data_IF_913791176743
#
_entry.id   IF_913791176743
#
_cell.length_a   1.000
_cell.length_b   1.000
_cell.length_c   1.000
_cell.angle_alpha   90.00
_cell.angle_beta   90.00
_cell.angle_gamma   90.00
#
_symmetry.space_group_name_H-M   'P 1'
#
loop_
_entity.id
_entity.type
_entity.pdbx_description
1 polymer ?
#
# COMPACT_ATOMS: atom_id res chain seq x y z
N UNK A 1 -13.10 -13.17 -0.48
CA UNK A 1 -13.75 -12.56 -1.83
C UNK A 1 -15.21 -13.01 -1.77
N UNK A 2 -15.90 -13.75 -1.58
CA UNK A 2 -16.92 -14.29 -2.35
C UNK A 2 -18.12 -14.45 -1.08
N UNK A 3 -17.91 -13.53 0.26
CA UNK A 3 -18.77 -13.18 1.11
C UNK A 3 -19.01 -11.78 1.42
N UNK A 4 -17.90 -10.79 1.06
CA UNK A 4 -18.43 -9.46 1.27
C UNK A 4 -19.13 -8.44 0.47
N UNK A 5 -20.67 -8.80 0.66
CA UNK A 5 -21.54 -8.42 -0.49
C UNK A 5 -21.55 -6.65 -1.08
N UNK A 6 -20.07 -5.92 -0.18
CA UNK A 6 -20.17 -4.74 -0.60
C UNK A 6 -18.81 -4.29 -0.81
N UNK A 7 -18.14 -3.27 -1.43
CA UNK A 7 -16.96 -2.74 -2.32
C UNK A 7 -16.32 -1.91 -1.07
N UNK A 8 -17.24 -0.78 -0.73
CA UNK A 8 -16.77 -0.19 0.42
C UNK A 8 -17.39 -0.56 1.66
N UNK A 9 -16.96 -1.23 2.31
CA UNK A 9 -18.20 -1.93 3.64
C UNK A 9 -17.72 -1.34 4.89
N UNK A 10 -16.35 -0.66 4.87
CA UNK A 10 -16.09 -0.10 6.16
C UNK A 10 -16.05 1.66 6.16
N UNK A 11 -16.21 1.85 5.31
CA UNK A 11 -16.60 3.98 4.74
C UNK A 11 -15.36 4.66 4.49
N UNK A 12 -15.69 5.65 3.48
CA UNK A 12 -14.82 6.28 3.17
C UNK A 12 -13.58 6.35 3.54
N UNK A 13 -13.94 7.61 4.67
CA UNK A 13 -13.10 7.82 5.61
C UNK A 13 -11.63 6.62 6.60
N UNK A 14 -12.30 5.19 6.68
CA UNK A 14 -11.25 4.21 7.00
C UNK A 14 -10.53 4.10 5.80
N UNK A 15 -11.25 4.21 4.25
CA UNK A 15 -10.68 3.79 3.27
C UNK A 15 -9.26 4.91 2.66
N UNK A 16 -9.75 6.47 2.73
CA UNK A 16 -8.51 7.22 2.58
C UNK A 16 -7.28 6.80 3.61
N UNK A 17 -7.76 6.56 5.29
CA UNK A 17 -6.70 6.92 6.24
C UNK A 17 -5.60 5.61 5.78
N UNK A 18 -6.86 4.26 4.98
CA UNK A 18 -5.75 3.01 4.60
C UNK A 18 -4.68 3.36 3.86
N UNK A 19 -5.06 4.07 3.01
CA UNK A 19 -4.30 4.79 1.80
C UNK A 19 -3.07 5.89 1.77
N UNK A 20 -3.71 6.41 2.56
CA UNK A 20 -2.45 7.66 3.18
C UNK A 20 -1.41 6.87 3.73
N UNK A 21 -1.95 5.71 5.03
CA UNK A 21 -0.53 4.65 5.33
C UNK A 21 -0.28 3.94 4.49
N UNK A 22 -0.90 3.19 3.25
CA UNK A 22 0.06 2.57 2.50
C UNK A 22 1.20 2.80 1.78
N UNK A 23 0.53 4.09 1.19
CA UNK A 23 1.16 4.78 -0.02
C UNK A 23 1.88 5.71 0.51
N UNK A 24 2.04 6.25 1.41
CA UNK A 24 2.92 7.35 1.89
C UNK A 24 3.42 7.06 3.26
N UNK A 25 3.14 6.63 3.89
CA UNK A 25 3.62 6.13 5.32
C UNK A 25 4.66 4.75 4.87
N UNK A 26 3.85 4.24 4.35
CA UNK A 26 5.10 3.13 3.63
C UNK A 26 6.40 3.32 3.13
N UNK A 27 6.17 4.12 1.56
CA UNK A 27 7.25 4.53 0.91
C UNK A 27 8.22 5.72 1.95
N UNK A 28 7.65 6.46 2.60
CA UNK A 28 8.20 7.37 3.29
C UNK A 28 8.99 6.82 4.63
N UNK A 29 8.97 5.56 5.46
CA UNK A 29 9.55 5.15 6.53
C UNK A 29 10.46 3.77 5.85
N UNK A 30 10.19 2.81 4.13
CA UNK A 30 11.31 2.54 3.74
C UNK A 30 12.68 3.56 3.21
N UNK A 31 11.95 4.71 2.63
CA UNK A 31 13.38 6.10 2.11
C UNK A 31 13.95 6.08 3.87
N UNK A 32 13.25 6.51 4.69
CA UNK A 32 13.90 6.33 6.37
C UNK A 32 15.17 5.25 6.40
N UNK A 33 14.56 4.31 6.38
CA UNK A 33 15.20 3.12 6.82
C UNK A 33 16.69 3.04 5.78
N UNK A 34 15.91 3.01 4.28
CA UNK A 34 17.21 3.15 3.46
C UNK A 34 18.29 4.01 3.41
N UNK A 35 17.93 5.73 4.35
CA UNK A 35 18.84 6.12 3.97
C UNK A 35 19.78 5.89 5.29
N UNK A 36 19.06 5.52 6.68
CA UNK A 36 20.06 5.07 7.95
C UNK A 36 20.64 3.46 7.30
N UNK A 37 20.45 3.18 6.60
CA UNK A 37 21.18 1.90 6.24
C UNK A 37 22.50 2.23 5.02
N UNK A 38 22.19 3.14 5.06
CA UNK A 38 23.25 3.56 3.56
C UNK A 38 22.87 3.20 2.37
N UNK A 39 21.60 2.46 1.90
CA UNK A 39 20.97 2.14 0.88
C UNK A 39 21.23 3.07 -0.15
N UNK A 40 21.41 2.67 -1.43
CA UNK A 40 22.27 3.76 -2.33
C UNK A 40 21.69 3.47 -4.23
N UNK A 41 21.12 4.30 -5.14
CA UNK A 41 21.20 3.67 -6.54
C UNK A 41 20.00 2.92 -6.06
N UNK A 42 20.08 2.44 -7.02
CA UNK A 42 19.33 0.90 -7.48
C UNK A 42 18.14 0.45 -6.42
N UNK A 43 18.71 0.05 -5.38
CA UNK A 43 18.46 -0.75 -4.32
C UNK A 43 17.26 0.23 -3.69
N UNK A 44 17.85 1.36 -3.30
CA UNK A 44 16.62 2.23 -2.58
C UNK A 44 15.47 2.76 -3.78
N UNK A 45 15.28 2.58 -4.66
CA UNK A 45 14.68 2.81 -5.64
C UNK A 45 13.72 1.77 -5.61
N UNK A 46 14.61 0.20 -5.79
CA UNK A 46 13.52 -1.07 -5.28
C UNK A 46 13.16 -1.07 -4.33
N UNK A 47 13.61 -0.79 -3.31
CA UNK A 47 13.01 -0.52 -1.96
C UNK A 47 11.54 0.27 -1.86
N UNK A 48 11.70 1.41 -2.37
CA UNK A 48 9.93 2.38 -2.40
C UNK A 48 9.63 1.97 -2.61
N UNK A 49 9.87 1.46 -4.08
CA UNK A 49 9.01 1.00 -4.84
C UNK A 49 7.97 -0.55 -4.37
N UNK A 50 8.65 -1.03 -3.83
CA UNK A 50 8.16 -2.65 -3.00
C UNK A 50 7.35 -1.89 -1.87
N UNK A 51 7.72 -0.34 -1.72
CA UNK A 51 6.86 -0.41 -0.31
C UNK A 51 5.66 -0.14 -0.86
N UNK A 52 5.75 0.74 -1.88
CA UNK A 52 4.54 1.05 -2.34
C UNK A 52 3.11 0.38 -3.01
N UNK A 53 3.72 -0.47 -3.00
CA UNK A 53 2.84 -1.49 -3.86
C UNK A 53 1.73 -2.07 -3.11
N UNK A 54 0.18 -2.42 -3.79
CA UNK A 54 -0.88 -2.36 -3.38
C UNK A 54 -0.79 -3.71 -1.93
N UNK A 55 -2.10 -3.56 -1.08
CA UNK A 55 -1.99 -4.39 -0.08
C UNK A 55 -2.24 -5.93 -0.34
N UNK A 56 -1.32 -6.91 0.37
CA UNK A 56 -1.51 -8.73 -0.23
C UNK A 56 -3.00 -9.11 0.35
N UNK A 57 -3.53 -9.72 -0.57
CA UNK A 57 -5.01 -10.43 -0.55
C UNK A 57 -4.95 -11.22 0.54
N UNK A 58 -3.58 -11.94 1.29
CA UNK A 58 -3.15 -12.93 2.20
C UNK A 58 -3.83 -12.67 3.29
N UNK A 59 -3.26 -11.20 3.69
CA UNK A 59 -3.45 -10.54 4.90
C UNK A 59 -4.85 -10.28 5.02
N UNK A 60 -5.82 -10.08 4.14
CA UNK A 60 -7.62 -10.36 3.98
C UNK A 60 -8.20 -11.86 4.52
N UNK A 61 -7.38 -12.45 4.18
CA UNK A 61 -7.88 -14.07 4.50
C UNK A 61 -7.22 -14.14 5.81
N UNK A 62 -6.54 -13.65 6.26
CA UNK A 62 -6.15 -14.24 7.91
C UNK A 62 -7.24 -12.67 8.72
N UNK A 63 -7.07 -11.65 8.16
CA UNK A 63 -8.44 -10.79 8.81
C UNK A 63 -9.65 -11.54 9.36
N UNK A 64 -9.57 -12.17 7.88
CA UNK A 64 -11.08 -12.96 7.92
C UNK A 64 -10.71 -14.07 9.10
N UNK A 65 -10.02 -14.75 8.79
CA UNK A 65 -9.66 -16.08 10.28
C UNK A 65 -9.41 -15.77 11.18
N UNK A 66 -8.86 -14.46 11.56
CA UNK A 66 -8.85 -13.74 13.02
C UNK A 66 -10.18 -12.98 13.46
N UNK A 67 -11.04 -13.26 12.77
CA UNK A 67 -12.46 -12.37 13.15
C UNK A 67 -12.07 -10.69 13.74
N UNK A 68 -10.97 -10.28 12.56
CA UNK A 68 -10.51 -8.99 12.53
C UNK A 68 -11.30 -8.13 11.74
N UNK A 69 -11.27 -6.97 11.57
CA UNK A 69 -12.26 -5.80 10.23
C UNK A 69 -11.46 -5.95 9.04
N UNK A 70 -11.68 -7.57 8.36
CA UNK A 70 -11.46 -7.91 7.27
C UNK A 70 -12.26 -7.10 6.14
N UNK A 71 -12.87 -6.13 6.53
CA UNK A 71 -14.30 -5.59 5.79
C UNK A 71 -13.26 -3.81 5.33
N UNK A 72 -12.58 -3.32 6.28
CA UNK A 72 -11.37 -2.39 6.24
C UNK A 72 -10.11 -2.94 4.73
N UNK A 73 -10.09 -4.35 5.25
CA UNK A 73 -8.93 -4.60 4.68
C UNK A 73 -9.68 -5.10 2.96
N UNK A 74 -10.65 -5.78 2.90
CA UNK A 74 -11.41 -5.72 1.33
C UNK A 74 -11.32 -4.56 0.48
N UNK A 75 -12.03 -3.70 1.29
CA UNK A 75 -11.65 -2.18 0.85
C UNK A 75 -10.53 -1.73 0.55
N UNK A 76 -9.86 -1.89 1.58
CA UNK A 76 -8.16 -1.29 1.32
C UNK A 76 -7.27 -2.37 0.34
N UNK A 77 -7.48 -3.40 -0.01
CA UNK A 77 -7.22 -4.49 -1.35
C UNK A 77 -7.59 -3.89 -2.96
N UNK A 78 -8.91 -3.36 -2.52
CA UNK A 78 -9.62 -3.58 -3.98
C UNK A 78 -9.18 -1.94 -4.03
N UNK A 79 -9.17 -0.68 -3.78
CA UNK A 79 -9.07 0.24 -4.30
C UNK A 79 -7.97 0.75 -4.07
N UNK A 80 -6.84 0.20 -3.36
CA UNK A 80 -5.01 -0.12 -2.91
C UNK A 80 -4.98 -0.30 -5.01
N UNK A 81 -5.74 -1.50 -5.34
CA UNK A 81 -5.07 -2.23 -6.50
C UNK A 81 -5.59 -1.21 -7.34
N UNK A 82 -6.83 -0.52 -7.44
CA UNK A 82 -7.05 0.54 -8.63
C UNK A 82 -6.27 1.53 -8.69
N UNK A 83 -5.74 1.65 -7.58
CA UNK A 83 -4.72 3.12 -7.19
C UNK A 83 -3.52 3.02 -7.55
N UNK A 84 -3.26 1.70 -7.17
CA UNK A 84 -1.74 1.51 -7.12
C UNK A 84 -0.75 1.82 -8.48
N UNK A 85 -1.81 1.37 -9.68
CA UNK A 85 -1.34 1.79 -11.02
C UNK A 85 -0.48 2.89 -11.22
N UNK A 86 -1.37 4.01 -11.27
CA UNK A 86 -1.10 5.65 -11.84
C UNK A 86 -0.32 5.83 -10.20
N UNK A 87 -0.65 5.57 -8.99
CA UNK A 87 0.41 5.84 -8.04
C UNK A 87 2.49 5.27 -8.37
N UNK A 88 2.24 4.50 -8.62
CA UNK A 88 3.81 3.83 -8.64
C UNK A 88 4.05 4.32 -10.35
N UNK A 89 3.38 4.56 -11.29
CA UNK A 89 3.98 5.21 -11.92
C UNK A 89 4.28 6.72 -11.65
N UNK A 90 3.80 7.34 -10.91
CA UNK A 90 4.17 8.70 -10.47
C UNK A 90 5.22 8.67 -9.24
N UNK A 91 5.16 7.69 -8.69
CA UNK A 91 6.67 7.06 -7.87
C UNK A 91 7.80 6.76 -8.63
N UNK A 92 7.77 6.13 -9.90
CA UNK A 92 8.53 5.90 -10.45
C UNK A 92 9.26 6.74 -11.06
N UNK A 93 8.57 7.88 -11.93
CA UNK A 93 9.03 9.13 -12.61
C UNK A 93 9.49 10.08 -11.32
N UNK A 94 8.90 10.33 -10.14
CA UNK A 94 9.70 11.38 -8.84
C UNK A 94 10.80 10.74 -8.67
N UNK A 95 10.86 9.26 -8.41
CA UNK A 95 12.29 8.95 -8.11
C UNK A 95 12.88 8.58 -9.45
N UNK A 96 12.97 9.16 -10.45
CA UNK A 96 13.67 9.24 -11.92
C UNK A 96 14.28 10.94 -12.47
N UNK A 97 13.81 11.71 -10.87
CA UNK A 97 13.94 13.09 -10.98
C UNK A 97 14.83 13.22 -10.02
N UNK A 98 14.83 12.76 -9.04
CA UNK A 98 15.56 12.73 -7.71
C UNK A 98 16.68 12.29 -8.29
N UNK A 99 17.14 11.22 -9.08
CA UNK A 99 18.45 10.41 -9.36
C UNK A 99 19.20 11.31 -10.12
#
# INVERSE_FOLDING_TARGET
MALQGKIIACGAALTIYAMILRFVVGPATMALGCVVLGLRGNVLRIAIIQAALPQAVTSFVYAQEYGLHADVLSTAVIVGTIISLPLLIAYYAILDIMS
#
